data_IF_719833856228
#
_entry.id   IF_719833856228
#
_cell.length_a   1.000
_cell.length_b   1.000
_cell.length_c   1.000
_cell.angle_alpha   90.00
_cell.angle_beta   90.00
_cell.angle_gamma   90.00
#
_symmetry.space_group_name_H-M   'P 1'
#
loop_
_entity.id
_entity.type
_entity.pdbx_description
1 polymer ?
#
# COMPACT_ATOMS: atom_id res chain seq x y z
N UNK A 1 12.86 13.91 -3.18
CA UNK A 1 11.12 13.48 -2.52
C UNK A 1 10.67 14.54 -2.74
N UNK A 2 9.51 14.00 -3.37
CA UNK A 2 8.35 15.18 -3.54
C UNK A 2 7.30 14.71 -3.32
N UNK A 3 6.02 15.18 -2.45
CA UNK A 3 4.72 13.90 -2.10
C UNK A 3 3.68 15.42 -2.11
N UNK A 4 2.55 14.65 -2.61
CA UNK A 4 1.44 15.03 -1.52
C UNK A 4 0.50 14.02 -1.38
N UNK A 5 -0.12 14.57 0.14
CA UNK A 5 -0.40 14.02 1.36
C UNK A 5 -1.55 14.57 2.21
N UNK A 6 -2.74 13.87 2.35
CA UNK A 6 -3.33 13.98 3.17
C UNK A 6 -3.34 13.00 4.77
N UNK A 7 -3.74 13.29 5.79
CA UNK A 7 -3.37 12.56 6.70
C UNK A 7 -4.33 12.81 8.00
N UNK A 8 -5.32 11.73 7.94
CA UNK A 8 -6.26 11.87 9.58
C UNK A 8 -5.49 10.65 10.20
N UNK A 9 -5.84 11.49 11.82
CA UNK A 9 -5.45 10.74 12.70
C UNK A 9 -6.26 10.89 13.73
N UNK A 10 -6.66 9.24 14.35
CA UNK A 10 -7.87 8.91 15.14
C UNK A 10 -7.94 9.50 16.59
N UNK A 11 -6.66 10.02 17.06
CA UNK A 11 -6.82 11.19 18.06
C UNK A 11 -7.15 10.41 19.52
N UNK A 12 -7.80 11.17 19.91
CA UNK A 12 -9.04 11.03 21.34
C UNK A 12 -10.11 10.64 20.74
N UNK A 13 -10.40 11.21 18.97
CA UNK A 13 -11.91 11.43 18.26
C UNK A 13 -12.12 9.57 18.06
N UNK A 14 -12.87 9.94 16.85
CA UNK A 14 -13.70 8.83 16.58
C UNK A 14 -12.79 7.70 15.84
N UNK A 15 -13.12 6.14 16.33
CA UNK A 15 -12.43 5.09 15.83
C UNK A 15 -12.50 5.04 14.48
N UNK A 16 -11.43 4.66 13.73
CA UNK A 16 -11.95 4.45 12.72
C UNK A 16 -11.36 2.68 11.94
N UNK A 17 -12.07 2.54 11.08
CA UNK A 17 -12.33 0.74 11.04
C UNK A 17 -11.56 0.31 9.54
N UNK A 18 -11.08 1.51 8.93
CA UNK A 18 -10.69 1.64 7.60
C UNK A 18 -10.33 2.82 6.77
N UNK A 19 -10.33 2.89 5.56
CA UNK A 19 -9.84 4.07 4.70
C UNK A 19 -10.48 3.74 3.37
N UNK A 20 -10.91 4.41 2.42
CA UNK A 20 -11.31 4.36 1.21
C UNK A 20 -10.78 5.56 0.38
N UNK A 21 -10.26 5.14 -0.80
CA UNK A 21 -9.94 6.38 -1.86
C UNK A 21 -10.11 6.26 -3.35
N UNK A 22 -10.69 6.79 -4.09
CA UNK A 22 -10.23 6.89 -5.39
C UNK A 22 -8.94 7.27 -6.00
N UNK A 23 -8.34 6.71 -6.43
CA UNK A 23 -6.86 6.84 -7.18
C UNK A 23 -6.46 7.48 -8.83
N UNK A 24 -5.92 8.33 -9.35
CA UNK A 24 -6.03 8.46 -10.67
C UNK A 24 -4.74 7.71 -10.52
N UNK A 25 -4.96 7.23 -12.29
CA UNK A 25 -3.50 6.32 -12.40
C UNK A 25 -2.78 6.71 -13.84
N UNK A 26 -1.88 6.81 -13.87
CA UNK A 26 -0.87 7.81 -15.01
C UNK A 26 -0.15 6.65 -15.23
N UNK A 27 0.40 5.89 -16.33
CA UNK A 27 1.43 5.63 -17.18
C UNK A 27 2.76 6.52 -17.29
N UNK A 28 3.66 6.47 -16.97
CA UNK A 28 4.52 7.28 -16.59
C UNK A 28 5.82 6.87 -16.57
N UNK A 29 6.06 6.69 -18.68
CA UNK A 29 7.17 6.24 -19.21
C UNK A 29 8.77 6.62 -18.80
N UNK A 30 8.67 8.29 -18.33
CA UNK A 30 9.97 8.74 -17.97
C UNK A 30 10.42 8.39 -16.83
N UNK A 31 9.79 7.87 -15.74
CA UNK A 31 10.26 7.25 -14.47
C UNK A 31 12.13 6.32 -14.84
N UNK A 32 13.13 7.16 -14.52
CA UNK A 32 13.67 6.91 -14.34
C UNK A 32 14.54 5.36 -13.51
N UNK A 33 15.60 4.93 -14.17
CA UNK A 33 15.92 3.44 -13.03
C UNK A 33 16.15 3.86 -11.46
N UNK A 34 16.28 4.86 -11.30
CA UNK A 34 16.70 5.34 -9.88
C UNK A 34 15.66 6.27 -9.36
N UNK A 35 14.68 6.13 -10.26
CA UNK A 35 13.08 6.95 -9.43
C UNK A 35 11.84 6.21 -9.27
N UNK A 36 11.44 6.78 -8.43
CA UNK A 36 9.66 5.78 -8.70
C UNK A 36 8.77 6.82 -8.22
N UNK A 37 7.65 6.68 -8.65
CA UNK A 37 6.16 7.30 -8.82
C UNK A 37 5.40 6.40 -8.06
N UNK A 38 4.65 6.82 -7.54
CA UNK A 38 3.61 5.90 -6.63
C UNK A 38 2.28 7.45 -5.88
N UNK A 39 1.23 6.08 -5.82
CA UNK A 39 -0.02 6.90 -5.40
C UNK A 39 -0.62 5.81 -4.70
N UNK A 40 -1.36 5.85 -3.19
CA UNK A 40 -1.35 5.26 -2.67
C UNK A 40 -1.95 5.25 -1.39
N UNK A 41 -3.11 4.15 -0.53
CA UNK A 41 -3.82 4.62 0.83
C UNK A 41 -2.39 4.08 1.84
N UNK A 42 -1.95 4.54 3.03
CA UNK A 42 -1.46 3.70 3.85
C UNK A 42 -2.31 4.25 5.26
N UNK A 43 -2.58 2.57 5.27
CA UNK A 43 -3.03 2.53 6.98
C UNK A 43 -2.32 2.59 8.01
N UNK A 44 -2.11 3.41 9.19
CA UNK A 44 -1.02 3.01 10.04
C UNK A 44 -1.17 2.85 11.56
N UNK A 45 -1.05 1.72 12.34
CA UNK A 45 -1.04 1.67 13.84
C UNK A 45 -0.26 1.86 14.73
N UNK A 46 -0.10 2.60 16.00
CA UNK A 46 0.78 2.55 16.52
C UNK A 46 1.94 3.70 16.17
N UNK A 47 1.58 4.64 15.55
CA UNK A 47 2.47 6.01 15.05
C UNK A 47 3.47 6.86 15.94
N UNK A 48 1.88 6.96 17.33
CA UNK A 48 2.68 7.29 18.55
C UNK A 48 3.88 6.62 19.58
N UNK A 49 3.99 5.42 19.15
CA UNK A 49 4.57 4.40 19.94
C UNK A 49 6.21 4.49 19.45
N UNK A 50 6.42 3.76 19.86
CA UNK A 50 8.28 3.66 19.27
C UNK A 50 8.16 2.85 18.20
N UNK A 51 8.98 2.72 17.64
CA UNK A 51 8.96 2.46 16.04
C UNK A 51 8.68 1.25 15.45
N UNK A 52 8.99 0.57 16.22
CA UNK A 52 9.11 -1.12 15.92
C UNK A 52 7.17 -1.45 16.45
N UNK A 53 6.90 -0.43 17.18
CA UNK A 53 5.15 -1.51 16.99
C UNK A 53 4.37 -0.31 15.97
N UNK A 54 4.58 0.05 15.05
CA UNK A 54 4.20 1.10 14.01
C UNK A 54 3.97 -0.34 13.37
N UNK A 55 2.34 -0.43 12.90
CA UNK A 55 1.86 -1.53 11.86
C UNK A 55 1.35 -0.73 10.72
N UNK A 56 1.74 -1.27 9.46
CA UNK A 56 1.36 -0.41 8.04
C UNK A 56 1.18 -1.10 7.21
N UNK A 57 -0.19 -1.16 6.75
CA UNK A 57 -0.89 -1.36 5.31
C UNK A 57 -1.35 -0.59 4.00
N UNK A 58 -0.57 -0.88 3.17
CA UNK A 58 -0.50 0.20 1.89
C UNK A 58 -0.77 -0.54 0.65
N UNK A 59 -1.80 -0.36 0.28
CA UNK A 59 -2.20 -0.27 -1.31
C UNK A 59 -2.23 0.71 -2.66
N UNK A 60 -1.95 0.66 -3.56
CA UNK A 60 -2.17 1.44 -4.38
C UNK A 60 -1.28 1.34 -5.93
N UNK A 61 -0.73 2.04 -6.33
CA UNK A 61 -0.04 1.87 -7.95
C UNK A 61 1.52 1.87 -7.67
N UNK A 62 2.23 1.62 -8.28
CA UNK A 62 3.90 2.15 -8.40
C UNK A 62 4.00 2.44 -10.12
N UNK A 63 4.82 3.32 -10.87
CA UNK A 63 6.20 2.70 -11.41
C UNK A 63 7.29 2.94 -10.74
N UNK A 64 7.96 1.35 -10.74
CA UNK A 64 9.16 1.76 -10.41
C UNK A 64 9.89 -0.02 -10.67
N UNK A 65 10.88 0.78 -11.79
CA UNK A 65 11.47 -0.52 -12.51
C UNK A 65 12.41 -1.00 -12.00
N UNK A 66 13.61 -0.72 -10.70
CA UNK A 66 14.11 -1.44 -9.83
C UNK A 66 13.37 -2.68 -9.24
N UNK A 67 12.00 -1.84 -8.91
CA UNK A 67 10.95 -3.63 -8.25
C UNK A 67 10.61 -4.56 -8.82
N UNK A 68 10.29 -3.84 -10.03
CA UNK A 68 9.39 -4.78 -11.01
C UNK A 68 9.91 -5.05 -11.99
N UNK A 69 11.00 -4.60 -12.44
CA UNK A 69 12.25 -5.30 -13.81
C UNK A 69 11.36 -4.09 -15.25
N UNK A 70 10.54 -3.63 -15.05
CA UNK A 70 9.78 -2.72 -16.21
C UNK A 70 9.52 -1.50 -15.70
N UNK A 71 9.19 -0.60 -16.79
CA UNK A 71 8.88 0.53 -16.46
C UNK A 71 6.86 0.85 -16.45
N UNK A 72 6.17 -0.11 -16.62
CA UNK A 72 4.92 -0.24 -16.41
C UNK A 72 4.08 0.73 -15.37
N UNK A 73 3.04 0.73 -15.32
CA UNK A 73 2.24 0.88 -13.61
C UNK A 73 1.88 -0.22 -12.89
N UNK A 74 2.18 -0.31 -11.83
CA UNK A 74 1.87 -1.92 -11.07
C UNK A 74 0.82 -1.64 -10.10
N UNK A 75 -0.30 -2.31 -9.99
CA UNK A 75 -0.78 -2.37 -8.05
C UNK A 75 0.15 -2.92 -7.32
N UNK A 76 0.00 -2.13 -6.55
CA UNK A 76 1.49 -2.79 -5.65
C UNK A 76 0.19 -3.05 -4.17
N UNK A 77 0.51 -3.49 -3.61
CA UNK A 77 0.64 -4.03 -1.74
C UNK A 77 1.59 -3.68 -1.29
N UNK A 78 1.88 -3.58 0.11
CA UNK A 78 2.93 -3.80 1.18
C UNK A 78 2.29 -3.59 2.35
N UNK A 79 3.12 -4.27 3.51
CA UNK A 79 2.85 -4.09 4.63
C UNK A 79 4.02 -4.35 5.73
N UNK A 80 4.32 -3.99 6.76
CA UNK A 80 5.14 -4.22 7.83
C UNK A 80 4.74 -4.40 9.69
N UNK A 81 4.86 -5.28 10.19
CA UNK A 81 4.26 -5.10 11.59
C UNK A 81 5.08 -3.96 12.79
N UNK A 82 6.45 -3.88 12.15
CA UNK A 82 7.90 -3.23 12.92
C UNK A 82 8.25 -2.06 12.62
N UNK A 83 7.10 -1.14 11.31
CA UNK A 83 7.65 -0.03 10.69
C UNK A 83 8.71 0.23 9.89
N UNK A 84 8.70 -0.72 9.10
CA UNK A 84 10.26 -1.03 8.07
C UNK A 84 11.14 -1.52 8.11
N UNK A 85 11.22 -2.26 9.58
CA UNK A 85 12.81 -2.58 10.22
C UNK A 85 13.06 -4.03 9.94
N UNK A 86 12.67 -4.74 10.43
CA UNK A 86 12.97 -6.11 9.43
C UNK A 86 11.81 -6.58 9.05
N UNK A 87 10.28 -7.07 9.20
CA UNK A 87 9.62 -7.39 9.37
C UNK A 87 8.50 -6.73 8.04
N UNK A 88 7.42 -7.81 7.14
CA UNK A 88 6.78 -6.67 5.85
C UNK A 88 7.51 -7.79 5.01
N UNK A 89 6.32 -7.32 4.32
CA UNK A 89 6.43 -8.07 2.58
C UNK A 89 5.47 -6.62 1.49
N UNK A 90 6.34 -6.97 0.18
CA UNK A 90 6.02 -6.08 -0.90
C UNK A 90 5.12 -7.61 -1.65
N UNK A 91 3.96 -6.99 -2.41
CA UNK A 91 3.08 -7.68 -3.38
C UNK A 91 3.20 -8.89 -2.73
N UNK A 92 3.04 -10.20 -4.14
CA UNK A 92 3.13 -11.72 -3.40
C UNK A 92 4.84 -12.20 -3.43
N UNK A 93 6.15 -11.09 -3.00
CA UNK A 93 7.22 -12.07 -2.93
C UNK A 93 7.27 -12.59 -1.56
N UNK A 94 6.06 -12.66 -0.24
CA UNK A 94 6.19 -13.58 0.74
C UNK A 94 4.46 -14.14 0.94
N UNK A 95 4.36 -14.62 2.22
CA UNK A 95 3.16 -14.79 2.63
C UNK A 95 3.06 -13.58 3.37
N UNK A 96 1.79 -12.74 3.35
CA UNK A 96 1.33 -11.69 3.97
C UNK A 96 -0.04 -10.93 3.28
N UNK A 97 -0.48 -11.29 1.99
CA UNK A 97 -1.50 -11.10 1.04
C UNK A 97 -2.53 -12.85 0.59
N UNK A 98 -3.70 -12.44 0.86
CA UNK A 98 -4.15 -14.09 0.47
C UNK A 98 -5.38 -13.22 -0.95
N UNK A 99 -4.69 -13.40 -1.88
CA UNK A 99 -6.02 -12.82 -3.03
C UNK A 99 -7.40 -13.66 -3.13
N UNK A 100 -8.04 -13.15 -2.81
CA UNK A 100 -9.93 -13.35 -3.12
C UNK A 100 -10.10 -12.80 -4.43
N UNK A 101 -9.77 -11.75 -4.93
CA UNK A 101 -10.48 -11.02 -6.45
C UNK A 101 -9.53 -11.84 -7.51
N UNK A 102 -10.71 -12.06 -8.65
CA UNK A 102 -10.42 -12.28 -9.35
C UNK A 102 -9.75 -11.37 -10.83
N UNK A 103 -9.96 -9.92 -10.69
CA UNK A 103 -9.65 -8.85 -11.16
C UNK A 103 -8.18 -8.27 -10.77
N UNK A 104 -8.19 -8.20 -9.64
CA UNK A 104 -6.79 -7.35 -8.86
C UNK A 104 -6.15 -8.46 -8.25
N UNK A 105 -4.55 -8.16 -8.65
CA UNK A 105 -3.85 -9.26 -8.06
C UNK A 105 -2.34 -8.36 -8.01
N UNK A 106 -1.91 -8.23 -6.53
CA UNK A 106 -0.60 -8.07 -6.08
C UNK A 106 0.72 -8.02 -7.21
N UNK A 107 1.28 -6.39 -7.44
CA UNK A 107 2.31 -6.56 -8.65
C UNK A 107 1.72 -6.90 -9.82
N UNK A 108 0.37 -6.81 -10.35
CA UNK A 108 0.06 -6.91 -11.42
C UNK A 108 0.13 -5.87 -12.41
N UNK A 109 0.63 -5.44 -13.68
CA UNK A 109 0.34 -4.16 -14.69
C UNK A 109 -1.03 -3.97 -14.37
N UNK A 110 -1.56 -2.68 -14.29
CA UNK A 110 -2.63 -1.78 -13.73
C UNK A 110 -2.44 -0.82 -15.28
N UNK A 111 -3.79 -0.86 -15.66
CA UNK A 111 -3.82 -0.10 -17.11
C UNK A 111 -5.05 0.64 -17.12
N UNK A 112 -5.43 0.77 -16.08
CA UNK A 112 -6.91 1.88 -16.11
C UNK A 112 -6.32 3.31 -15.66
N UNK A 113 -7.25 3.62 -15.85
CA UNK A 113 -7.06 5.77 -15.69
C UNK A 113 -7.41 5.84 -14.07
N UNK A 114 -8.26 5.09 -13.52
CA UNK A 114 -8.73 5.64 -12.24
C UNK A 114 -8.50 3.83 -11.39
N UNK A 115 -7.98 3.23 -9.72
CA UNK A 115 -8.31 2.69 -8.91
C UNK A 115 -8.72 2.96 -7.88
N UNK A 116 -10.17 2.71 -7.42
CA UNK A 116 -10.80 2.61 -6.40
C UNK A 116 -10.39 1.51 -5.34
N UNK A 117 -9.67 1.96 -3.89
CA UNK A 117 -9.38 1.34 -2.95
C UNK A 117 -10.27 1.14 -1.86
N UNK A 118 -10.34 0.11 -1.36
CA UNK A 118 -10.75 0.26 0.51
C UNK A 118 -9.99 -0.53 1.20
N UNK A 119 -9.52 -0.08 2.16
CA UNK A 119 -8.69 -1.27 3.50
C UNK A 119 -9.55 -0.63 4.35
N UNK A 120 -9.97 -1.78 5.08
CA UNK A 120 -10.65 -2.07 6.20
C UNK A 120 -10.69 -3.52 7.09
N UNK A 121 -10.83 -3.73 8.17
CA UNK A 121 -10.89 -4.92 9.25
C UNK A 121 -12.29 -5.27 8.81
N UNK A 122 -11.83 -7.02 8.35
CA UNK A 122 -13.06 -7.99 8.29
C UNK A 122 -12.85 -8.68 9.16
N UNK A 123 -14.46 -8.94 10.08
CA UNK A 123 -14.53 -9.09 11.58
C UNK A 123 -13.53 -10.06 12.49
N UNK A 124 -13.83 -10.62 13.43
CA UNK A 124 -12.82 -11.30 14.08
C UNK A 124 -11.78 -12.59 13.35
N UNK A 125 -11.27 -12.23 11.99
CA UNK A 125 -9.97 -12.70 11.48
C UNK A 125 -8.86 -12.86 12.38
N UNK A 126 -9.11 -14.03 13.49
CA UNK A 126 -7.82 -14.57 13.97
C UNK A 126 -6.56 -14.51 13.04
N UNK A 127 -5.82 -12.75 12.81
CA UNK A 127 -5.08 -12.50 11.71
C UNK A 127 -3.54 -13.34 12.70
N UNK A 128 -3.61 -14.24 12.49
CA UNK A 128 -1.90 -14.82 13.28
C UNK A 128 -0.69 -14.14 12.48
N UNK A 129 -0.81 -12.83 13.07
CA UNK A 129 0.67 -12.31 12.36
C UNK A 129 1.90 -12.13 13.71
#
# INVERSE_FOLDING_TARGET
MQYARVSIEAGNGPKYYGASADLEVFHLPGVSENQASTSQIILCKGERGPKNYMNVIQAGWHVNTQREGDNWTHFTTAWTSDGYQKTGCYNLVCKGFIQISTRLTPGMIYTQSSLSLSIYRVGNIRSSF
#
